data_IF_937321174529
#
_entry.id   IF_937321174529
#
_cell.length_a   1.000
_cell.length_b   1.000
_cell.length_c   1.000
_cell.angle_alpha   90.00
_cell.angle_beta   90.00
_cell.angle_gamma   90.00
#
_symmetry.space_group_name_H-M   'P 1'
#
loop_
_entity.id
_entity.type
_entity.pdbx_description
1 polymer ?
#
# COMPACT_ATOMS: atom_id res chain seq x y z
N UNK A 1 2.23 12.32 -5.11
CA UNK A 1 2.87 11.46 -5.94
C UNK A 1 2.52 10.10 -6.40
N UNK A 2 2.65 9.64 -7.14
CA UNK A 2 2.04 8.41 -7.93
C UNK A 2 3.01 7.29 -7.47
N UNK A 3 2.22 6.01 -6.72
CA UNK A 3 2.78 4.83 -6.27
C UNK A 3 3.36 4.32 -7.21
N UNK A 4 3.32 4.24 -8.82
CA UNK A 4 3.90 3.31 -9.49
C UNK A 4 5.59 4.11 -10.26
N UNK A 5 4.58 5.00 -10.46
CA UNK A 5 6.40 5.93 -10.79
C UNK A 5 7.42 6.36 -9.66
N UNK A 6 6.68 6.28 -8.58
CA UNK A 6 7.90 6.09 -7.25
C UNK A 6 8.76 4.38 -7.42
N UNK A 7 7.52 3.79 -7.38
CA UNK A 7 8.53 2.67 -7.30
C UNK A 7 9.13 2.05 -8.65
N UNK A 8 9.04 2.50 -10.05
CA UNK A 8 10.07 2.53 -10.92
C UNK A 8 10.76 3.36 -10.81
N UNK A 9 10.73 4.06 -9.67
CA UNK A 9 12.51 4.36 -9.34
C UNK A 9 13.61 3.32 -8.41
N UNK A 10 12.68 2.42 -8.08
CA UNK A 10 13.17 1.42 -7.51
C UNK A 10 13.09 1.18 -5.97
N UNK A 11 12.19 2.49 -5.88
CA UNK A 11 11.75 2.56 -4.49
C UNK A 11 10.56 1.77 -3.89
N UNK A 12 10.72 0.93 -2.49
CA UNK A 12 9.85 0.14 -1.72
C UNK A 12 8.81 1.90 -1.53
N UNK A 13 7.26 1.37 -1.68
CA UNK A 13 6.37 2.68 -1.73
C UNK A 13 5.07 1.84 -0.81
N UNK A 14 4.94 2.58 0.21
CA UNK A 14 3.61 2.17 1.10
C UNK A 14 2.55 3.27 0.81
N UNK A 15 1.21 2.82 0.44
CA UNK A 15 0.05 3.38 0.28
C UNK A 15 -1.20 2.95 1.82
N UNK A 16 -2.10 4.13 2.08
CA UNK A 16 -3.04 3.86 2.68
C UNK A 16 -4.26 4.30 2.12
N UNK A 17 -4.94 3.37 1.76
CA UNK A 17 -6.32 4.11 0.81
C UNK A 17 -7.89 3.17 2.05
N UNK A 18 -8.90 4.03 2.18
CA UNK A 18 -9.92 3.71 2.57
C UNK A 18 -10.89 2.89 1.93
N UNK A 19 -10.76 3.06 0.76
CA UNK A 19 -12.23 2.03 -0.30
C UNK A 19 -10.82 0.94 -1.08
N UNK A 20 -11.58 -0.94 -0.39
CA UNK A 20 -11.08 -1.69 -0.86
C UNK A 20 -11.33 -1.96 -2.27
N UNK A 21 -12.52 -0.89 -3.19
CA UNK A 21 -12.72 -0.96 -4.36
C UNK A 21 -11.41 -0.29 -4.84
N UNK A 22 -10.93 0.82 -4.26
CA UNK A 22 -9.89 1.41 -5.08
C UNK A 22 -8.82 0.74 -4.85
N UNK A 23 -8.35 0.09 -3.86
CA UNK A 23 -7.19 -1.17 -3.34
C UNK A 23 -7.38 -1.90 -4.93
N UNK A 24 -8.44 -2.80 -4.95
CA UNK A 24 -8.49 -3.61 -6.05
C UNK A 24 -8.51 -3.23 -7.11
N UNK A 25 -9.06 -2.21 -7.62
CA UNK A 25 -8.76 -1.61 -9.05
C UNK A 25 -7.32 -1.55 -9.33
N UNK A 26 -6.86 -0.29 -8.33
CA UNK A 26 -5.32 -0.38 -8.53
C UNK A 26 -4.59 -1.27 -9.14
N UNK A 27 -4.45 -2.47 -8.26
CA UNK A 27 -3.85 -3.67 -8.44
C UNK A 27 -4.16 -4.39 -10.07
N UNK A 28 -5.94 -4.28 -10.33
CA UNK A 28 -6.17 -4.64 -11.56
C UNK A 28 -5.58 -3.87 -12.91
N UNK A 29 -5.71 -2.61 -12.54
CA UNK A 29 -4.86 -1.90 -13.75
C UNK A 29 -3.49 -2.01 -13.68
N UNK A 30 -2.94 -2.06 -12.90
CA UNK A 30 -1.26 -2.97 -12.97
C UNK A 30 -1.22 -4.14 -13.45
N UNK A 31 -2.23 -4.80 -13.56
CA UNK A 31 -1.89 -6.68 -13.71
C UNK A 31 -1.35 -7.61 -12.91
N UNK A 32 -1.01 -6.73 -11.60
CA UNK A 32 -0.32 -7.02 -10.43
C UNK A 32 -1.43 -8.02 -9.65
N UNK A 33 -0.64 -9.02 -8.86
CA UNK A 33 -1.58 -9.76 -8.49
C UNK A 33 -1.05 -10.13 -6.89
N UNK A 34 -1.81 -9.10 -5.91
CA UNK A 34 -1.77 -9.43 -4.83
C UNK A 34 -1.34 -9.86 -3.77
N UNK A 35 -0.07 -10.46 -2.71
CA UNK A 35 -0.59 -11.06 -1.90
C UNK A 35 -1.54 -10.38 -0.61
N UNK A 36 -2.59 -10.80 0.17
CA UNK A 36 -3.40 -10.39 1.00
C UNK A 36 -2.94 -10.82 2.07
N UNK A 37 -2.83 -9.44 3.02
CA UNK A 37 -2.87 -10.12 4.70
C UNK A 37 -3.49 -9.55 5.44
N UNK A 38 -3.60 -9.74 6.61
CA UNK A 38 -4.38 -8.71 7.91
C UNK A 38 -3.04 -8.18 8.50
N UNK A 39 -3.14 -7.11 8.91
CA UNK A 39 -2.68 -6.71 10.00
C UNK A 39 -3.17 -5.59 11.16
N UNK A 40 -3.55 -6.07 12.18
CA UNK A 40 -4.27 -4.57 12.75
C UNK A 40 -5.48 -4.33 12.39
N UNK A 41 -5.87 -3.01 11.79
CA UNK A 41 -7.04 -2.56 11.55
C UNK A 41 -6.86 -2.82 9.83
N UNK A 42 -6.09 -3.15 9.50
CA UNK A 42 -5.86 -3.18 7.96
C UNK A 42 -5.85 -4.67 6.81
N UNK A 43 -6.14 -4.43 5.71
CA UNK A 43 -5.80 -5.35 4.93
C UNK A 43 -4.89 -4.72 3.95
N UNK A 44 -3.82 -5.32 4.27
CA UNK A 44 -2.81 -5.18 3.17
C UNK A 44 -2.53 -6.15 2.01
N UNK A 45 -2.68 -4.93 1.03
CA UNK A 45 -2.18 -5.75 0.00
C UNK A 45 -1.31 -5.40 -1.06
N UNK A 46 0.07 -6.30 -1.58
CA UNK A 46 1.54 -6.61 -1.46
C UNK A 46 1.43 -7.07 -2.68
N UNK A 47 1.99 -6.39 -3.60
CA UNK A 47 2.76 -6.75 -4.93
C UNK A 47 4.17 -6.30 -5.00
N UNK A 48 4.91 -6.94 -4.93
CA UNK A 48 6.96 -6.10 -5.79
C UNK A 48 7.39 -5.49 -4.51
N UNK A 49 7.17 -4.05 -5.13
CA UNK A 49 7.83 -2.82 -5.02
C UNK A 49 6.52 -2.03 -4.02
N UNK A 50 5.18 -2.23 -4.55
CA UNK A 50 3.94 -1.54 -3.50
C UNK A 50 3.27 -2.18 -2.59
N UNK A 51 3.09 -2.08 -1.44
CA UNK A 51 2.23 -2.16 -0.75
C UNK A 51 0.84 -1.09 -0.34
N UNK A 52 0.05 -1.87 -0.50
CA UNK A 52 -1.50 -0.85 0.24
C UNK A 52 -1.78 -1.21 0.90
N UNK A 53 -1.97 -0.42 1.72
CA UNK A 53 -2.82 -0.69 3.34
C UNK A 53 -4.12 -0.12 3.40
N UNK A 54 -5.11 -1.04 3.27
CA UNK A 54 -6.90 -0.56 2.96
C UNK A 54 -7.18 -0.98 4.76
N UNK A 55 -7.62 0.95 4.55
CA UNK A 55 -8.07 1.02 5.88
C UNK A 55 -7.99 2.44 6.59
N UNK A 56 -8.48 2.93 7.49
CA UNK A 56 -8.36 4.33 7.99
C UNK A 56 -7.08 4.75 8.56
N UNK A 57 -6.43 5.16 7.71
CA UNK A 57 -5.36 6.45 7.71
C UNK A 57 -5.01 6.52 9.35
N UNK A 58 -5.80 7.29 10.26
CA UNK A 58 -6.05 7.59 11.41
C UNK A 58 -5.41 6.28 12.43
N UNK A 59 -5.40 5.11 11.61
CA UNK A 59 -5.36 4.25 12.80
C UNK A 59 -3.87 3.13 12.40
N UNK A 60 -3.30 3.93 11.78
CA UNK A 60 -1.81 3.87 11.46
C UNK A 60 -1.27 4.13 13.23
N UNK A 61 -0.32 3.29 13.01
CA UNK A 61 0.61 3.25 14.62
C UNK A 61 1.84 3.68 14.32
N UNK A 62 3.03 3.81 15.14
CA UNK A 62 4.65 4.30 14.96
C UNK A 62 5.10 2.87 14.12
N UNK A 63 4.76 1.58 14.69
CA UNK A 63 5.33 0.78 14.54
C UNK A 63 4.62 0.03 12.98
N UNK A 64 3.69 0.50 12.49
CA UNK A 64 3.58 0.63 10.81
C UNK A 64 4.52 1.59 10.02
N UNK A 65 4.96 2.49 10.55
CA UNK A 65 5.62 3.30 9.89
C UNK A 65 7.11 3.44 10.31
N UNK A 66 7.86 1.76 10.76
CA UNK A 66 8.70 2.01 10.72
C UNK A 66 9.87 1.53 9.97
N UNK A 67 11.03 2.64 9.28
CA UNK A 67 11.58 1.88 8.15
C UNK A 67 10.90 3.24 7.24
N UNK A 68 9.55 3.98 7.23
CA UNK A 68 9.06 5.09 6.31
C UNK A 68 10.07 6.03 5.80
N UNK A 69 10.48 6.48 5.17
CA UNK A 69 10.65 7.96 5.07
C UNK A 69 9.64 8.73 4.28
N UNK A 70 9.38 9.86 4.71
CA UNK A 70 8.79 10.84 3.54
C UNK A 70 9.57 11.59 2.69
N UNK A 71 8.87 11.92 1.42
CA UNK A 71 9.28 12.53 0.44
C UNK A 71 8.73 13.53 -0.25
#
# INVERSE_FOLDING_TARGET
LDLMWLASHGLRVMGVELSEQAVEAFFSEQNLVPRITRRNAFTVYQADLIEVWCGDFFALDAEALIGCAAL
#
